data_IF_895011386295
#
_entry.id   IF_895011386295
#
_cell.length_a   1.000
_cell.length_b   1.000
_cell.length_c   1.000
_cell.angle_alpha   90.00
_cell.angle_beta   90.00
_cell.angle_gamma   90.00
#
_symmetry.space_group_name_H-M   'P 1'
#
loop_
_entity.id
_entity.type
_entity.pdbx_description
1 polymer ?
#
# COMPACT_ATOMS: atom_id res chain seq x y z
N UNK A 1 2.54 33.53 -5.59
CA UNK A 1 3.04 33.02 -4.57
C UNK A 1 1.55 32.01 -4.63
N UNK A 2 1.48 30.40 -5.27
CA UNK A 2 0.21 29.99 -5.26
C UNK A 2 0.52 29.10 -3.84
N UNK A 3 -0.40 29.29 -2.72
CA UNK A 3 -0.78 28.24 -1.69
C UNK A 3 -0.95 27.07 -2.39
N UNK A 4 -0.24 25.88 -2.27
CA UNK A 4 -1.25 24.47 -2.93
C UNK A 4 -1.93 24.10 -2.09
N UNK A 5 -2.81 23.88 -2.60
CA UNK A 5 -4.49 23.14 -1.81
C UNK A 5 -3.95 21.53 -1.73
N UNK A 6 -3.68 20.62 -0.76
CA UNK A 6 -3.85 19.83 -0.28
C UNK A 6 -5.07 19.37 -0.38
N UNK A 7 -5.83 18.56 -1.34
CA UNK A 7 -7.00 18.25 -1.22
C UNK A 7 -7.85 18.50 -0.21
N UNK A 8 -9.16 19.01 0.30
CA UNK A 8 -9.60 18.80 1.40
C UNK A 8 -10.39 18.16 2.01
N UNK A 9 -10.15 16.99 1.77
CA UNK A 9 -10.62 15.81 2.28
C UNK A 9 -9.22 15.40 3.20
N UNK A 10 -7.78 15.80 2.68
CA UNK A 10 -6.60 15.31 3.44
C UNK A 10 -6.36 16.88 4.75
N UNK A 11 -7.36 17.69 5.00
CA UNK A 11 -7.37 18.48 5.96
C UNK A 11 -7.85 18.02 6.67
N UNK A 12 -9.18 17.76 7.14
CA UNK A 12 -10.00 16.68 8.24
C UNK A 12 -9.24 15.63 8.78
N UNK A 13 -8.15 15.20 8.52
CA UNK A 13 -7.43 13.76 9.53
C UNK A 13 -6.53 14.74 10.50
N UNK A 14 -6.88 14.54 11.61
CA UNK A 14 -6.44 15.16 12.87
C UNK A 14 -5.14 14.22 13.29
N UNK A 15 -5.53 12.87 12.76
CA UNK A 15 -4.42 11.63 13.05
C UNK A 15 -4.18 11.13 11.32
N UNK A 16 -3.19 11.98 10.94
CA UNK A 16 -2.28 10.59 9.64
C UNK A 16 -2.63 9.86 10.74
N UNK A 17 -2.73 8.44 9.68
CA UNK A 17 -1.72 6.80 10.42
C UNK A 17 -1.30 7.07 8.63
N UNK A 18 -0.09 7.20 8.63
CA UNK A 18 1.27 5.95 7.59
C UNK A 18 1.02 5.43 7.97
N UNK A 19 0.93 4.09 7.19
CA UNK A 19 1.63 2.71 7.70
C UNK A 19 3.15 2.82 6.10
N UNK A 20 4.09 2.40 6.68
CA UNK A 20 5.06 1.93 6.30
C UNK A 20 5.07 0.41 6.53
N UNK A 21 5.08 -0.65 5.72
CA UNK A 21 5.01 -2.19 5.99
C UNK A 21 6.74 -2.27 5.37
N UNK A 22 7.75 -2.43 5.96
CA UNK A 22 8.68 -2.72 6.14
C UNK A 22 8.42 -4.68 5.59
N UNK A 23 8.69 -5.11 4.69
CA UNK A 23 8.75 -5.98 4.85
C UNK A 23 10.24 -7.16 5.46
N UNK A 24 9.54 -8.02 6.05
CA UNK A 24 10.76 -8.67 6.99
C UNK A 24 11.59 -9.39 5.58
N UNK A 25 12.61 -9.99 6.22
CA UNK A 25 13.34 -11.16 5.10
C UNK A 25 14.44 -10.08 4.21
N UNK A 26 15.72 -10.63 5.52
CA UNK A 26 17.06 -11.07 4.29
C UNK A 26 16.73 -11.26 3.32
N UNK A 27 15.68 -12.38 2.51
CA UNK A 27 15.19 -13.06 1.30
C UNK A 27 14.91 -11.67 -0.22
N UNK A 28 13.91 -10.41 0.90
CA UNK A 28 13.75 -9.49 -0.46
C UNK A 28 15.21 -8.61 -0.85
N UNK A 29 15.98 -8.30 0.26
CA UNK A 29 17.59 -7.84 -0.02
C UNK A 29 18.63 -8.43 -0.24
N UNK A 30 18.21 -10.23 -0.61
CA UNK A 30 19.50 -10.57 -0.64
C UNK A 30 18.90 -11.35 -2.42
N UNK A 31 17.63 -11.62 -2.59
CA UNK A 31 16.83 -11.75 -4.12
C UNK A 31 17.40 -10.77 -5.29
N UNK A 32 17.12 -9.32 -4.29
CA UNK A 32 17.77 -7.90 -5.45
C UNK A 32 19.31 -7.95 -5.56
N UNK A 33 19.53 -8.37 -4.65
CA UNK A 33 21.26 -8.05 -4.14
C UNK A 33 21.36 -6.73 -3.48
N UNK A 34 20.86 -6.21 -2.84
CA UNK A 34 20.79 -4.84 -2.44
C UNK A 34 21.48 -4.61 -1.47
N UNK A 35 23.08 -4.87 -1.44
CA UNK A 35 23.83 -4.92 -0.22
C UNK A 35 24.12 -3.68 0.19
N UNK A 36 24.47 -2.63 -0.86
CA UNK A 36 25.11 -1.80 -0.66
C UNK A 36 24.87 -0.77 0.80
N UNK A 37 24.12 -0.54 0.95
CA UNK A 37 23.32 0.20 2.07
C UNK A 37 24.06 -0.45 4.01
N UNK A 38 24.40 -1.97 3.30
CA UNK A 38 24.57 -2.60 4.74
C UNK A 38 26.13 -2.43 5.17
N UNK A 39 26.57 -2.68 6.71
CA UNK A 39 27.68 -3.39 6.44
C UNK A 39 28.28 -4.50 5.89
N UNK A 40 29.79 -4.25 5.95
CA UNK A 40 30.47 -5.36 5.33
C UNK A 40 30.40 -7.14 6.53
N UNK A 41 30.09 -6.86 7.23
CA UNK A 41 29.18 -8.18 8.33
C UNK A 41 28.06 -8.45 7.84
N UNK A 42 27.06 -7.23 7.62
CA UNK A 42 26.01 -7.81 7.24
C UNK A 42 25.39 -8.45 5.76
N UNK A 43 26.40 -7.63 4.93
CA UNK A 43 26.68 -8.00 3.64
C UNK A 43 26.76 -9.39 3.07
N UNK A 44 28.02 -9.70 4.35
CA UNK A 44 28.68 -11.48 4.18
C UNK A 44 27.49 -12.44 4.28
N UNK A 45 26.50 -12.04 5.43
CA UNK A 45 25.59 -12.63 6.27
C UNK A 45 24.12 -12.73 4.61
N UNK A 46 23.93 -11.66 3.72
CA UNK A 46 22.69 -11.37 2.94
C UNK A 46 23.87 -12.41 1.97
N UNK A 47 24.85 -12.29 1.23
CA UNK A 47 25.46 -12.96 0.70
C UNK A 47 25.49 -14.50 0.58
N UNK A 48 25.93 -15.31 1.93
CA UNK A 48 25.47 -16.50 2.12
C UNK A 48 24.26 -16.96 1.87
N UNK A 49 23.07 -16.21 2.45
CA UNK A 49 21.73 -16.43 2.58
C UNK A 49 21.52 -16.53 1.01
N UNK A 50 21.63 -15.55 -0.10
CA UNK A 50 21.63 -15.83 -1.49
C UNK A 50 22.16 -17.04 -1.65
N UNK A 51 22.92 -17.50 -1.43
CA UNK A 51 23.79 -18.29 -2.36
C UNK A 51 23.19 -19.86 -1.93
N UNK A 52 22.27 -19.98 -0.87
CA UNK A 52 22.01 -20.71 -0.51
C UNK A 52 20.48 -21.43 -0.70
N UNK A 53 19.81 -19.91 -1.17
CA UNK A 53 18.16 -20.23 -1.47
C UNK A 53 17.52 -19.71 -3.06
N UNK A 54 18.88 -19.14 -3.32
CA UNK A 54 18.36 -18.28 -4.86
C UNK A 54 19.51 -19.04 -5.84
N UNK A 55 18.85 -19.18 -7.20
CA UNK A 55 19.57 -19.45 -8.35
C UNK A 55 20.85 -18.16 -8.73
N UNK A 56 21.82 -18.46 -8.58
CA UNK A 56 23.33 -17.78 -9.33
C UNK A 56 22.39 -17.18 -10.37
N UNK A 57 22.90 -15.55 -10.17
CA UNK A 57 22.02 -14.74 -11.44
C UNK A 57 23.36 -13.38 -11.08
N UNK A 58 24.20 -12.91 -11.82
CA UNK A 58 25.18 -12.09 -11.73
C UNK A 58 24.00 -10.57 -11.99
N UNK A 59 23.92 -9.69 -11.26
CA UNK A 59 23.34 -9.01 -10.68
C UNK A 59 24.35 -7.59 -10.19
N UNK A 60 23.88 -6.41 -10.74
CA UNK A 60 24.75 -5.02 -10.64
C UNK A 60 23.70 -4.58 -9.52
N UNK A 61 24.22 -4.59 -7.81
CA UNK A 61 23.33 -3.65 -7.05
C UNK A 61 22.62 -2.40 -7.32
N UNK A 62 23.59 -1.55 -8.51
CA UNK A 62 22.98 -0.34 -8.89
C UNK A 62 22.40 0.01 -9.80
N UNK A 63 22.98 -0.97 -10.69
CA UNK A 63 21.43 -1.10 -11.82
C UNK A 63 20.34 -1.65 -11.29
N UNK A 64 20.48 -2.52 -10.51
CA UNK A 64 18.95 -2.74 -9.75
C UNK A 64 18.30 -1.97 -8.84
N UNK A 65 19.03 -0.91 -8.07
CA UNK A 65 18.74 0.47 -7.62
C UNK A 65 18.05 1.33 -8.57
N UNK A 66 18.35 1.67 -9.86
CA UNK A 66 18.05 2.17 -10.89
C UNK A 66 17.06 1.77 -11.86
N UNK A 67 16.91 0.71 -11.95
CA UNK A 67 15.88 -0.05 -12.46
C UNK A 67 14.43 0.21 -11.25
N UNK A 68 14.60 0.37 -9.76
CA UNK A 68 13.49 0.77 -8.77
C UNK A 68 13.21 -0.52 -8.56
N UNK A 69 14.14 -1.90 -8.94
CA UNK A 69 14.34 -3.26 -7.80
C UNK A 69 14.23 -3.17 -6.02
N UNK A 70 15.04 -2.93 -6.16
CA UNK A 70 15.38 -2.40 -4.77
C UNK A 70 14.60 -2.17 -3.45
N UNK A 71 14.38 -2.65 -2.77
CA UNK A 71 13.36 -1.71 -1.60
C UNK A 71 13.91 -0.47 -0.79
N UNK A 72 12.87 0.33 -0.92
CA UNK A 72 13.88 1.72 0.10
C UNK A 72 13.75 1.41 1.82
N UNK A 73 15.22 2.22 2.10
CA UNK A 73 15.23 2.24 3.58
C UNK A 73 14.31 2.68 4.59
N UNK A 74 14.52 2.55 5.58
CA UNK A 74 13.85 3.76 6.69
C UNK A 74 14.04 5.12 6.41
N UNK A 75 15.13 5.33 5.92
CA UNK A 75 15.83 6.74 6.44
C UNK A 75 15.04 7.18 5.10
N UNK A 76 15.48 6.65 3.85
CA UNK A 76 14.87 7.23 2.29
C UNK A 76 13.44 7.06 2.65
N UNK A 77 12.00 6.14 3.50
CA UNK A 77 10.77 6.69 3.62
C UNK A 77 10.54 8.21 4.54
N UNK A 78 11.62 8.10 5.60
CA UNK A 78 11.53 9.06 6.30
C UNK A 78 11.82 10.83 5.65
N UNK A 79 12.62 10.39 4.55
CA UNK A 79 13.55 11.60 3.91
C UNK A 79 12.00 12.13 2.53
N UNK A 80 11.15 10.92 2.01
CA UNK A 80 10.68 11.15 0.92
C UNK A 80 8.59 12.08 1.73
N UNK A 81 8.84 11.18 2.74
CA UNK A 81 7.70 11.88 3.77
C UNK A 81 7.73 13.32 4.33
N UNK A 82 9.13 13.53 4.45
CA UNK A 82 9.44 14.82 4.97
C UNK A 82 9.27 16.07 3.87
N UNK A 83 9.66 15.01 2.52
CA UNK A 83 9.82 15.85 1.48
C UNK A 83 8.26 16.21 1.16
N UNK A 84 7.32 15.51 1.24
CA UNK A 84 5.70 15.83 0.60
C UNK A 84 5.58 16.42 1.42
N UNK A 85 5.91 17.30 2.71
CA UNK A 85 5.12 17.89 3.54
C UNK A 85 4.95 17.19 5.08
N UNK A 86 4.91 15.91 5.53
CA UNK A 86 4.72 15.15 7.27
C UNK A 86 5.78 15.63 7.62
N UNK A 87 5.48 16.30 9.04
CA UNK A 87 6.56 16.35 9.76
C UNK A 87 6.61 15.49 11.28
N UNK A 88 7.18 16.05 12.35
CA UNK A 88 7.42 14.88 13.25
C UNK A 88 6.22 14.63 14.20
N UNK A 89 5.13 15.76 14.29
CA UNK A 89 3.65 15.41 14.67
C UNK A 89 2.79 14.22 14.15
N UNK A 90 3.35 14.06 12.86
CA UNK A 90 2.81 13.01 12.20
C UNK A 90 3.03 11.96 13.12
N UNK A 91 1.80 10.94 13.54
CA UNK A 91 1.58 9.93 13.62
C UNK A 91 1.78 8.83 12.56
N UNK A 92 2.59 7.49 12.95
CA UNK A 92 3.17 6.79 12.00
C UNK A 92 2.69 5.48 12.50
N UNK A 93 1.93 4.54 11.97
CA UNK A 93 2.33 3.20 12.25
C UNK A 93 2.94 2.06 11.33
N UNK A 94 3.28 1.57 11.92
CA UNK A 94 4.79 0.64 11.18
C UNK A 94 4.07 -0.80 11.30
N UNK A 95 3.17 -1.63 10.39
CA UNK A 95 3.16 -2.76 9.99
C UNK A 95 4.29 -3.39 9.37
N UNK A 96 5.54 -3.91 10.33
CA UNK A 96 6.69 -4.31 9.70
C UNK A 96 7.04 -5.63 10.84
N UNK A 97 7.51 -6.84 10.07
CA UNK A 97 7.98 -7.61 11.30
C UNK A 97 9.62 -7.04 11.99
N UNK A 98 10.29 -7.71 12.43
CA UNK A 98 11.74 -7.33 13.06
C UNK A 98 12.51 -7.01 11.38
N UNK A 99 13.23 -5.59 11.62
CA UNK A 99 13.73 -5.47 10.38
C UNK A 99 15.27 -5.98 10.87
N UNK A 100 16.19 -6.51 9.41
CA UNK A 100 17.19 -6.84 9.10
C UNK A 100 18.18 -5.72 9.60
N UNK A 101 19.11 -5.61 10.49
CA UNK A 101 19.54 -4.96 11.58
C UNK A 101 19.28 -3.86 12.44
N UNK A 102 17.63 -3.97 12.71
CA UNK A 102 17.30 -3.63 13.86
C UNK A 102 17.43 -2.14 13.92
N UNK A 103 17.58 -1.81 14.91
CA UNK A 103 17.58 -0.22 15.39
C UNK A 103 18.17 0.70 15.02
N UNK A 104 19.76 -0.14 14.73
CA UNK A 104 20.59 1.22 13.51
C UNK A 104 20.06 1.66 12.29
N UNK A 105 18.89 0.93 11.75
CA UNK A 105 18.15 1.15 10.44
C UNK A 105 17.02 2.03 10.54
N UNK A 106 16.53 1.83 11.89
CA UNK A 106 15.39 2.47 11.90
C UNK A 106 15.28 3.93 13.18
N UNK A 107 16.32 3.95 13.73
CA UNK A 107 16.92 5.28 14.49
C UNK A 107 17.09 6.32 13.88
N UNK A 108 17.38 6.77 12.53
CA UNK A 108 17.25 7.95 11.41
C UNK A 108 15.76 8.42 10.84
N UNK A 109 14.54 7.32 10.75
CA UNK A 109 13.39 7.49 10.27
C UNK A 109 12.28 7.74 12.12
N UNK A 110 13.29 7.06 13.11
CA UNK A 110 12.94 7.67 14.44
C UNK A 110 13.35 8.87 14.90
N UNK A 111 14.24 9.07 14.04
CA UNK A 111 14.40 10.54 14.70
C UNK A 111 13.57 12.10 13.79
N UNK A 112 13.47 11.26 12.58
CA UNK A 112 12.25 12.22 11.62
C UNK A 112 10.72 12.04 12.24
N UNK A 113 10.32 10.95 12.88
CA UNK A 113 9.13 11.07 13.23
C UNK A 113 8.97 9.92 14.66
N UNK A 114 8.81 10.28 15.83
CA UNK A 114 9.08 10.38 17.05
C UNK A 114 7.67 9.53 17.47
N UNK A 115 6.62 9.47 16.95
CA UNK A 115 5.19 8.98 17.00
C UNK A 115 5.04 7.91 16.63
N UNK A 116 5.71 6.88 16.59
CA UNK A 116 5.86 5.64 16.16
C UNK A 116 4.93 4.37 16.77
N UNK A 117 4.80 3.97 16.16
CA UNK A 117 3.34 3.04 16.58
C UNK A 117 3.43 1.59 15.94
N UNK A 118 3.35 0.13 16.49
CA UNK A 118 3.44 -0.96 15.65
C UNK A 118 2.34 -1.23 16.56
N UNK A 119 1.87 -3.07 16.26
CA UNK A 119 0.87 -4.20 16.36
C UNK A 119 0.97 -4.17 17.92
N UNK A 120 2.32 -4.49 18.43
CA UNK A 120 2.88 -4.79 19.81
C UNK A 120 2.72 -3.44 20.44
N UNK A 121 2.49 -1.80 19.82
CA UNK A 121 2.18 -0.78 20.93
C UNK A 121 0.48 -0.83 20.55
N UNK A 122 -0.13 -0.75 19.91
CA UNK A 122 -1.78 -0.85 20.37
C UNK A 122 -2.46 -1.73 21.18
N UNK A 123 -1.47 -2.37 21.75
CA UNK A 123 -2.36 -4.18 21.97
C UNK A 123 -1.98 -3.93 23.13
N UNK A 124 -2.67 -3.36 24.34
CA UNK A 124 -2.28 -3.86 25.90
C UNK A 124 -2.61 -4.75 26.59
N UNK A 125 -2.98 -6.03 25.80
CA UNK A 125 -3.73 -6.92 26.40
C UNK A 125 -2.45 -7.90 26.65
N UNK A 126 -1.94 -8.89 27.75
CA UNK A 126 -0.98 -9.30 27.92
C UNK A 126 -1.37 -10.56 27.30
N UNK A 127 -2.35 -10.73 26.98
CA UNK A 127 -2.50 -12.38 26.22
C UNK A 127 -2.29 -12.18 24.63
N UNK A 128 -2.00 -11.28 24.00
CA UNK A 128 -1.96 -11.15 22.69
C UNK A 128 -0.33 -10.42 22.67
N UNK A 129 0.09 -9.86 23.54
CA UNK A 129 2.34 -10.09 23.80
C UNK A 129 2.63 -11.36 23.57
N UNK A 130 2.02 -11.95 24.27
CA UNK A 130 2.62 -13.73 24.48
C UNK A 130 2.41 -14.76 22.82
N UNK A 131 0.97 -13.93 22.03
CA UNK A 131 0.93 -14.29 21.00
C UNK A 131 1.25 -13.22 19.66
N UNK A 132 2.05 -12.33 20.23
CA UNK A 132 2.65 -11.73 18.66
C UNK A 132 3.51 -12.72 17.63
N UNK A 133 4.24 -13.91 18.10
CA UNK A 133 3.95 -15.07 17.43
C UNK A 133 3.13 -15.31 16.25
N UNK A 134 3.33 -15.26 15.02
CA UNK A 134 2.60 -15.56 13.87
C UNK A 134 1.41 -14.70 13.35
N UNK A 135 0.33 -14.96 12.76
CA UNK A 135 -0.89 -14.49 11.96
C UNK A 135 -1.44 -13.13 12.49
N UNK A 136 -1.62 -13.12 13.73
CA UNK A 136 -2.51 -12.15 14.69
C UNK A 136 -1.59 -10.66 14.28
N UNK A 137 -0.24 -10.56 14.70
CA UNK A 137 0.48 -9.56 14.38
C UNK A 137 0.20 -8.94 13.10
N UNK A 138 0.31 -9.50 12.30
CA UNK A 138 0.15 -9.44 10.94
C UNK A 138 -1.93 -9.21 10.37
N UNK A 139 -2.70 -9.74 11.05
CA UNK A 139 -4.17 -9.34 10.54
C UNK A 139 -4.31 -7.65 11.57
N UNK A 140 -3.54 -7.85 12.84
CA UNK A 140 -3.60 -6.23 12.96
C UNK A 140 -3.06 -5.73 11.89
N UNK A 141 -1.77 -5.52 11.76
CA UNK A 141 -1.12 -4.54 10.74
C UNK A 141 -2.38 -4.45 9.49
N UNK A 142 -2.98 -5.26 9.17
CA UNK A 142 -3.81 -5.54 7.80
C UNK A 142 -4.84 -4.30 7.96
N UNK A 143 -5.44 -4.42 9.21
CA UNK A 143 -6.31 -3.79 9.68
C UNK A 143 -6.42 -2.63 9.88
N UNK A 144 -5.33 -2.20 10.30
CA UNK A 144 -4.87 -0.58 10.53
C UNK A 144 -4.50 -0.32 9.17
N UNK A 145 -3.65 -1.29 8.36
CA UNK A 145 -3.34 -0.43 6.62
C UNK A 145 -4.87 -0.07 6.25
N UNK A 146 -5.85 -0.74 6.35
CA UNK A 146 -6.74 -0.93 5.65
C UNK A 146 -7.62 0.04 6.05
N UNK A 147 -7.91 0.62 7.49
CA UNK A 147 -8.91 1.56 8.02
C UNK A 147 -7.99 3.02 7.92
N UNK A 148 -6.50 3.05 7.84
CA UNK A 148 -5.44 4.21 7.91
C UNK A 148 -6.09 5.14 6.84
N UNK A 149 -5.48 6.66 7.04
CA UNK A 149 -5.87 7.70 5.87
C UNK A 149 -5.17 7.69 4.62
N UNK A 150 -3.93 7.38 5.54
CA UNK A 150 -2.88 6.92 4.01
C UNK A 150 -2.06 5.82 4.50
N UNK A 151 -1.95 4.95 3.50
CA UNK A 151 -1.46 3.34 3.15
C UNK A 151 -0.31 3.98 1.96
N UNK A 152 0.83 4.01 2.75
CA UNK A 152 2.22 3.90 1.74
C UNK A 152 3.12 2.70 1.68
N UNK A 153 3.18 1.45 0.64
CA UNK A 153 3.66 0.35 0.58
C UNK A 153 5.28 0.91 0.35
N UNK A 154 6.57 0.34 0.82
CA UNK A 154 7.31 0.58 0.60
C UNK A 154 8.48 -0.19 0.09
N UNK A 155 7.24 -0.99 -0.58
CA UNK A 155 8.08 -2.48 -1.50
C UNK A 155 6.83 -2.77 -2.41
N UNK A 156 6.74 -2.57 -4.06
CA UNK A 156 5.32 -2.98 -4.97
C UNK A 156 5.80 -4.28 -5.39
N UNK A 157 6.63 -5.11 -5.18
CA UNK A 157 7.07 -6.67 -5.38
C UNK A 157 5.73 -7.27 -5.49
N UNK A 158 6.30 -8.53 -5.85
CA UNK A 158 5.02 -9.82 -5.76
C UNK A 158 4.69 -10.18 -3.70
N UNK A 159 4.58 -9.29 -3.13
CA UNK A 159 3.72 -9.28 -2.06
C UNK A 159 2.21 -9.50 -1.65
N UNK A 160 1.91 -10.41 -1.82
CA UNK A 160 -0.06 -10.19 -1.63
C UNK A 160 -0.42 -9.69 -0.90
N UNK A 161 0.40 -8.82 0.73
CA UNK A 161 -0.51 -8.05 1.47
C UNK A 161 -0.43 -6.91 1.27
N UNK A 162 0.47 -6.45 0.48
CA UNK A 162 0.36 -5.02 -0.09
C UNK A 162 -0.58 -5.39 -1.17
N UNK A 163 -0.79 -5.88 -2.48
CA UNK A 163 -1.46 -5.97 -3.61
C UNK A 163 -3.01 -5.78 -2.85
N UNK A 164 -3.04 -7.12 -1.97
CA UNK A 164 -4.68 -6.93 -1.44
C UNK A 164 -5.04 -6.26 -0.67
N UNK A 165 -4.03 -5.14 0.17
CA UNK A 165 -4.58 -3.77 0.63
C UNK A 165 -4.75 -3.08 -0.31
N UNK A 166 -3.64 -2.90 -1.33
CA UNK A 166 -4.64 -1.60 -2.63
C UNK A 166 -6.16 -2.09 -2.52
N UNK A 167 -5.93 -3.23 -3.42
CA UNK A 167 -7.33 -3.49 -3.75
C UNK A 167 -8.86 -3.00 -3.16
N UNK A 168 -8.36 -3.80 -1.81
CA UNK A 168 -9.23 -3.83 -0.74
C UNK A 168 -9.89 -2.37 0.24
N UNK A 169 -8.66 -1.42 0.06
CA UNK A 169 -8.69 -0.43 -0.12
C UNK A 169 -9.46 0.47 -0.76
N UNK A 170 -9.04 0.08 -2.36
CA UNK A 170 -9.99 0.53 -3.79
C UNK A 170 -11.62 0.34 -3.67
N UNK A 171 -11.85 -0.81 -3.23
CA UNK A 171 -13.04 -1.39 -3.06
C UNK A 171 -14.16 -0.85 -2.05
N UNK A 172 -13.32 -0.76 -0.82
CA UNK A 172 -14.29 -0.44 0.01
C UNK A 172 -14.57 1.03 0.48
N UNK A 173 -14.19 2.14 -1.17
CA UNK A 173 -14.75 3.27 -0.73
C UNK A 173 -13.59 4.08 -0.89
N UNK A 174 -12.72 3.82 -1.68
CA UNK A 174 -11.16 4.44 -1.86
C UNK A 174 -10.50 5.43 -0.55
N UNK A 175 -9.55 4.37 -0.33
CA UNK A 175 -8.42 5.42 0.86
C UNK A 175 -7.40 5.69 -0.22
N UNK A 176 -6.19 7.13 0.55
CA UNK A 176 -5.45 7.45 -0.17
C UNK A 176 -4.48 6.21 0.21
N UNK A 177 -3.68 6.37 -1.37
CA UNK A 177 -2.18 5.51 -1.10
C UNK A 177 -1.62 6.27 -1.94
N UNK A 178 -0.46 6.57 -0.82
CA UNK A 178 0.81 7.16 -1.84
C UNK A 178 1.84 6.03 -2.64
N UNK A 179 2.25 5.83 -3.88
CA UNK A 179 3.31 4.96 -3.95
C UNK A 179 4.55 5.05 -4.40
N UNK A 180 5.32 5.23 -3.60
CA UNK A 180 6.84 5.95 -4.53
C UNK A 180 7.12 5.24 -5.51
N UNK A 181 7.67 6.23 -6.66
CA UNK A 181 8.33 6.00 -7.76
C UNK A 181 9.61 5.46 -7.55
N UNK A 182 10.15 4.14 -7.19
CA UNK A 182 11.16 4.05 -7.14
C UNK A 182 12.41 3.63 -7.83
N UNK A 183 11.77 3.70 -8.78
CA UNK A 183 12.73 4.17 -10.21
C UNK A 183 13.10 5.50 -10.10
N UNK A 184 12.33 6.31 -10.46
CA UNK A 184 12.02 7.98 -10.54
C UNK A 184 12.98 8.57 -9.16
N UNK A 185 12.88 7.81 -7.98
CA UNK A 185 13.53 8.40 -7.16
C UNK A 185 15.02 8.23 -6.74
N UNK A 186 15.42 6.90 -7.40
CA UNK A 186 16.94 6.37 -7.25
C UNK A 186 17.45 7.39 -7.35
N UNK A 187 17.46 8.07 -8.77
CA UNK A 187 18.72 8.76 -8.62
C UNK A 187 19.12 10.45 -7.71
N UNK A 188 18.23 10.65 -7.16
CA UNK A 188 18.12 11.98 -6.12
C UNK A 188 18.76 11.27 -4.34
N UNK A 189 18.35 9.34 -4.38
CA UNK A 189 18.82 8.95 -3.55
C UNK A 189 20.72 8.68 -3.85
N UNK A 190 20.86 8.20 -4.68
CA UNK A 190 22.17 8.44 -5.05
C UNK A 190 23.04 9.28 -4.95
N UNK A 191 22.24 10.48 -5.09
CA UNK A 191 23.09 11.77 -5.37
C UNK A 191 23.32 12.57 -4.09
N UNK A 192 22.28 11.98 -3.04
CA UNK A 192 22.43 12.73 -1.78
C UNK A 192 23.47 11.90 -0.80
N UNK A 193 23.52 10.44 -1.40
CA UNK A 193 24.41 9.59 -0.68
C UNK A 193 26.45 9.67 -1.53
N UNK A 194 26.17 10.54 -2.19
CA UNK A 194 27.33 11.15 -2.85
C UNK A 194 27.56 12.53 -2.12
N UNK A 195 27.30 12.81 -1.30
CA UNK A 195 26.96 13.99 -0.94
C UNK A 195 26.41 15.06 -1.31
N UNK A 196 25.66 15.31 -2.36
CA UNK A 196 24.51 16.06 -2.97
C UNK A 196 23.79 16.54 -2.51
N UNK A 197 23.29 17.18 -1.56
CA UNK A 197 21.73 17.67 -0.53
C UNK A 197 21.29 18.82 -1.08
N UNK A 198 22.14 19.47 -2.16
CA UNK A 198 21.06 20.89 -2.62
C UNK A 198 19.48 19.84 -3.73
N UNK A 199 18.77 20.55 -3.13
CA UNK A 199 17.60 20.69 -4.09
C UNK A 199 17.21 18.98 -3.87
N UNK A 200 17.33 18.28 -3.21
CA UNK A 200 16.91 16.73 -2.77
C UNK A 200 15.42 16.96 -2.52
N UNK A 201 14.96 17.57 -2.03
CA UNK A 201 13.37 17.93 -1.04
C UNK A 201 12.50 17.97 -2.58
N UNK A 202 13.28 18.95 -3.50
CA UNK A 202 12.52 19.25 -4.69
C UNK A 202 12.28 18.16 -5.55
N UNK A 203 13.73 17.15 -6.15
CA UNK A 203 13.98 16.32 -7.03
C UNK A 203 13.08 15.17 -6.15
N UNK A 204 12.90 14.88 -5.22
CA UNK A 204 11.53 14.01 -4.34
C UNK A 204 10.27 14.46 -4.85
N UNK A 205 10.00 15.80 -4.55
CA UNK A 205 8.37 16.05 -4.71
C UNK A 205 8.18 16.26 -6.12
N UNK A 206 8.98 16.26 -6.92
CA UNK A 206 8.71 16.14 -8.96
C UNK A 206 8.20 14.97 -8.84
N UNK A 207 9.43 14.12 -8.21
CA UNK A 207 8.67 12.73 -8.75
C UNK A 207 8.09 11.59 -8.26
N UNK A 208 7.24 12.11 -6.68
CA UNK A 208 6.16 11.81 -5.98
C UNK A 208 4.69 12.52 -7.10
N UNK A 209 4.76 14.07 -7.40
CA UNK A 209 3.97 14.57 -8.37
C UNK A 209 3.26 13.89 -9.73
N UNK A 210 5.14 13.44 -10.02
CA UNK A 210 4.52 12.96 -11.40
C UNK A 210 3.65 11.08 -11.39
N UNK A 211 3.11 10.94 -10.50
CA UNK A 211 2.36 9.62 -10.05
C UNK A 211 0.66 10.23 -9.79
N UNK A 212 -0.08 9.22 -9.37
CA UNK A 212 -0.99 9.62 -9.25
C UNK A 212 -0.96 9.84 -8.21
N UNK A 213 -0.26 9.77 -6.78
CA UNK A 213 -0.23 10.51 -5.56
C UNK A 213 -1.57 10.77 -4.77
N UNK A 214 -1.30 9.54 -4.34
CA UNK A 214 -2.76 8.91 -3.51
C UNK A 214 -3.85 9.73 -4.43
N UNK A 215 -4.44 9.92 -5.69
CA UNK A 215 -5.74 9.31 -6.40
C UNK A 215 -5.63 8.27 -6.95
N UNK A 216 -6.95 7.53 -8.04
CA UNK A 216 -7.09 6.25 -8.29
C UNK A 216 -6.55 6.33 -9.38
N UNK A 217 -6.13 5.66 -9.91
CA UNK A 217 -5.42 5.62 -11.67
C UNK A 217 -5.92 4.12 -12.10
N UNK A 218 -6.33 3.94 -13.73
CA UNK A 218 -6.40 3.28 -14.31
C UNK A 218 -5.61 2.18 -14.14
N UNK A 219 -6.19 0.81 -14.00
CA UNK A 219 -4.82 -0.27 -14.32
C UNK A 219 -4.20 -0.39 -15.18
N UNK A 220 -3.21 -0.78 -15.01
CA UNK A 220 -2.24 -0.68 -16.39
C UNK A 220 -2.17 -2.14 -17.01
N UNK A 221 -1.79 -2.61 -18.11
CA UNK A 221 -1.64 -3.51 -18.84
C UNK A 221 -1.06 -5.11 -18.15
N UNK A 222 -0.36 -5.16 -16.83
CA UNK A 222 0.16 -6.11 -15.82
C UNK A 222 0.08 -5.88 -14.63
N UNK A 223 -1.16 -5.02 -14.28
CA UNK A 223 -1.39 -4.79 -12.59
C UNK A 223 -2.58 -5.99 -12.69
N UNK A 224 -2.92 -6.38 -11.25
CA UNK A 224 -3.42 -7.59 -10.81
C UNK A 224 -4.96 -6.92 -10.60
N UNK A 225 -5.71 -7.33 -11.58
CA UNK A 225 -7.01 -7.05 -10.89
C UNK A 225 -7.63 -6.72 -9.54
N UNK A 226 -7.05 -8.02 -8.72
CA UNK A 226 -6.66 -7.69 -7.31
C UNK A 226 -6.29 -6.58 -6.47
N UNK A 227 -5.44 -6.62 -7.25
CA UNK A 227 -4.44 -5.10 -7.00
C UNK A 227 -5.33 -3.91 -7.29
N UNK A 228 -5.74 -3.19 -7.95
CA UNK A 228 -6.95 -2.28 -9.03
C UNK A 228 -7.91 -3.01 -9.63
N UNK A 229 -9.04 -2.90 -9.00
CA UNK A 229 -10.37 -3.23 -10.22
C UNK A 229 -10.74 -2.20 -10.80
N UNK A 230 -10.39 -0.94 -10.95
CA UNK A 230 -10.58 -0.17 -12.13
C UNK A 230 -10.09 -0.72 -13.33
N UNK A 231 -10.99 -0.36 -14.19
CA UNK A 231 -12.12 0.41 -14.81
C UNK A 231 -13.26 -0.79 -14.51
N UNK A 232 -12.92 -1.87 -14.52
CA UNK A 232 -14.29 -2.86 -14.49
C UNK A 232 -15.26 -2.52 -13.10
N UNK A 233 -15.09 -2.33 -12.09
CA UNK A 233 -15.81 -2.33 -10.87
C UNK A 233 -15.90 -1.00 -10.06
N UNK A 234 -15.36 -0.18 -11.02
CA UNK A 234 -15.83 1.46 -10.27
C UNK A 234 -15.93 2.37 -11.75
N UNK A 235 -16.70 3.31 -11.42
CA UNK A 235 -17.02 4.20 -12.34
C UNK A 235 -17.15 5.87 -11.97
N UNK A 236 -17.14 6.70 -12.45
CA UNK A 236 -17.30 7.74 -12.24
C UNK A 236 -18.92 8.59 -12.60
N UNK A 237 -19.50 9.15 -11.55
CA UNK A 237 -20.64 9.93 -12.21
C UNK A 237 -20.38 10.73 -13.04
N UNK A 238 -19.68 11.45 -13.14
CA UNK A 238 -19.03 12.67 -14.21
C UNK A 238 -17.91 12.33 -14.73
N UNK A 239 -17.85 11.45 -15.64
CA UNK A 239 -16.77 10.88 -16.06
C UNK A 239 -16.26 11.36 -17.63
N UNK A 240 -15.13 12.30 -17.77
CA UNK A 240 -14.57 12.53 -18.99
C UNK A 240 -14.32 11.57 -20.06
N UNK A 241 -14.62 10.54 -19.57
CA UNK A 241 -14.04 9.09 -20.90
C UNK A 241 -15.73 8.22 -21.00
N UNK A 242 -16.63 8.15 -21.88
CA UNK A 242 -17.77 7.57 -21.64
C UNK A 242 -17.21 6.03 -20.89
N UNK A 243 -16.44 5.22 -21.22
CA UNK A 243 -16.22 4.42 -20.71
C UNK A 243 -16.33 3.97 -19.47
N UNK A 244 -15.55 5.05 -18.52
CA UNK A 244 -15.63 5.31 -17.28
C UNK A 244 -16.63 5.80 -16.46
N UNK A 245 -18.02 6.02 -17.29
CA UNK A 245 -19.55 6.77 -16.60
C UNK A 245 -20.03 5.34 -16.26
N UNK A 246 -20.45 5.67 -14.98
CA UNK A 246 -21.54 5.08 -14.34
C UNK A 246 -22.78 4.75 -14.97
N UNK A 247 -23.42 3.18 -15.12
CA UNK A 247 -24.34 2.84 -15.83
C UNK A 247 -25.34 3.66 -14.73
N UNK A 248 -26.73 4.56 -16.30
CA UNK A 248 -27.40 5.42 -15.51
C UNK A 248 -28.30 4.70 -14.35
N UNK A 249 -28.62 3.37 -14.65
CA UNK A 249 -29.55 2.36 -13.75
C UNK A 249 -28.53 1.92 -12.78
N UNK A 250 -29.21 1.95 -11.26
CA UNK A 250 -29.11 0.66 -10.39
C UNK A 250 -28.44 -0.49 -10.80
N UNK A 251 -27.17 -0.65 -11.20
CA UNK A 251 -26.76 -1.95 -11.43
C UNK A 251 -27.36 -3.32 -10.92
N UNK A 252 -27.17 -3.17 -9.26
CA UNK A 252 -27.73 -4.08 -8.36
C UNK A 252 -29.77 -4.68 -8.75
N UNK A 253 -30.19 -3.69 -8.95
CA UNK A 253 -31.51 -3.10 -9.56
C UNK A 253 -31.81 -3.94 -10.61
N UNK A 254 -31.22 -3.71 -11.47
CA UNK A 254 -30.90 -4.20 -13.00
C UNK A 254 -30.96 -5.79 -12.82
N UNK A 255 -29.84 -6.19 -12.47
CA UNK A 255 -29.40 -7.82 -12.64
C UNK A 255 -30.57 -8.01 -11.13
N UNK A 256 -31.16 -7.64 -9.64
CA UNK A 256 -32.34 -8.39 -9.15
C UNK A 256 -33.00 -8.44 -9.96
N UNK A 257 -33.80 -7.22 -10.83
CA UNK A 257 -35.21 -7.52 -11.56
C UNK A 257 -35.07 -8.37 -13.04
N UNK A 258 -33.42 -8.66 -13.36
CA UNK A 258 -33.38 -9.70 -14.42
C UNK A 258 -33.31 -11.36 -13.66
N UNK A 259 -32.79 -11.13 -12.26
CA UNK A 259 -33.14 -12.45 -11.67
C UNK A 259 -34.06 -13.09 -11.19
N UNK A 260 -34.86 -11.72 -11.08
CA UNK A 260 -36.29 -12.40 -10.45
C UNK A 260 -37.12 -12.49 -11.62
N UNK A 261 -37.04 -12.04 -12.79
CA UNK A 261 -37.98 -11.93 -14.16
C UNK A 261 -37.21 -13.38 -14.93
N UNK A 262 -35.70 -13.84 -14.12
CA UNK A 262 -35.73 -15.69 -14.66
C UNK A 262 -36.39 -16.51 -13.85
N UNK A 263 -36.70 -16.44 -12.64
CA UNK A 263 -37.16 -16.82 -11.53
C UNK A 263 -38.61 -17.42 -12.01
N UNK A 264 -39.61 -15.98 -12.22
CA UNK A 264 -40.65 -16.52 -12.72
C UNK A 264 -40.86 -16.43 -14.29
N UNK A 265 -39.72 -16.13 -15.51
CA UNK A 265 -39.94 -17.11 -16.26
C UNK A 265 -39.84 -18.16 -16.08
N UNK A 266 -39.31 -19.29 -15.39
CA UNK A 266 -39.47 -20.40 -15.61
C UNK A 266 -40.69 -21.06 -14.40
N UNK A 267 -41.37 -20.53 -13.96
CA UNK A 267 -42.78 -21.27 -13.64
C UNK A 267 -43.78 -20.94 -14.76
N UNK A 268 -43.91 -22.28 -14.87
CA UNK A 268 -45.23 -22.55 -15.69
C UNK A 268 -46.37 -21.62 -15.39
N UNK A 269 -47.28 -21.59 -15.97
CA UNK A 269 -48.80 -21.18 -15.81
C UNK A 269 -49.85 -21.77 -14.82
N UNK A 270 -49.58 -22.67 -14.30
CA UNK A 270 -50.27 -24.01 -13.64
C UNK A 270 -50.08 -24.09 -12.31
N UNK A 271 -49.77 -23.45 -11.39
CA UNK A 271 -49.45 -23.18 -9.80
C UNK A 271 -49.85 -22.44 -9.22
N UNK A 272 -50.31 -21.55 -9.28
CA UNK A 272 -51.32 -20.72 -8.88
C UNK A 272 -52.46 -20.44 -8.26
N UNK A 273 -52.68 -21.65 -7.13
CA UNK A 273 -53.58 -21.71 -6.18
C UNK A 273 -53.36 -22.59 -4.83
N UNK A 274 -52.09 -22.31 -3.88
CA UNK A 274 -52.62 -22.86 -2.47
C UNK A 274 -51.49 -21.77 -1.36
N UNK A 275 -52.35 -21.02 -0.42
CA UNK A 275 -51.81 -21.40 0.90
C UNK A 275 -50.61 -20.24 1.32
N UNK A 276 -51.51 -19.13 1.75
CA UNK A 276 -51.16 -18.04 3.02
C UNK A 276 -49.75 -19.21 3.95
N UNK A 277 -48.88 -17.97 4.18
CA UNK A 277 -48.86 -17.38 5.77
C UNK A 277 -47.12 -16.70 5.73
N UNK A 278 -47.03 -16.04 6.59
CA UNK A 278 -45.87 -15.13 7.42
C UNK A 278 -45.39 -15.42 7.23
N UNK A 279 -44.46 -13.96 6.81
CA UNK A 279 -43.19 -13.30 8.27
C UNK A 279 -42.24 -12.83 7.57
N UNK A 280 -41.97 -11.89 8.12
CA UNK A 280 -40.90 -10.69 8.32
C UNK A 280 -39.83 -10.31 7.66
N UNK A 281 -39.01 -9.42 7.48
CA UNK A 281 -37.78 -9.15 7.59
C UNK A 281 -36.82 -8.55 6.65
N UNK A 282 -36.86 -7.54 5.97
CA UNK A 282 -35.56 -6.95 6.17
C UNK A 282 -33.92 -7.27 5.97
N UNK A 283 -33.31 -7.35 4.94
CA UNK A 283 -31.90 -6.41 5.09
C UNK A 283 -30.97 -6.52 3.94
#
# INVERSE_FOLDING_TARGET
QEFFFIPSSLCYARDLYLVARYHRDFSLWSTYRCFNIFSPEEKAILEKYRDGNFAKKDLNPEERRLMGKCPLTPEEVGLILRAMGFDNSTRIFLAAGELFGGEQYMKPFRALFPRLENHSSVDSSEDLSTKSQGLLGSAVDYMVCLLADIFMPTYDGPSNFANNLLGHRLYYGFRTTIRPDRKGLAPAFIARAQGRKAGFEEAVRRVMMNTSFGSPQERVRNESFYTNSWPECFCQTEARNPTHRCPPDNVLQVLHNQLESQMTGNLDPHQQQRGNRTSSMVR
#
